data_IF_667331469276
#
_entry.id   IF_667331469276
#
_cell.length_a   1.000
_cell.length_b   1.000
_cell.length_c   1.000
_cell.angle_alpha   90.00
_cell.angle_beta   90.00
_cell.angle_gamma   90.00
#
_symmetry.space_group_name_H-M   'P 1'
#
loop_
_entity.id
_entity.type
_entity.pdbx_description
1 polymer ?
#
# COMPACT_ATOMS: atom_id res chain seq x y z
N UNK A 1 -24.25 62.48 -15.72
CA UNK A 1 -22.79 62.66 -15.55
C UNK A 1 -22.04 61.29 -14.43
N UNK A 2 -21.13 60.56 -15.11
CA UNK A 2 -20.16 59.78 -15.02
C UNK A 2 -20.36 58.02 -15.35
N UNK A 3 -20.47 57.75 -16.09
CA UNK A 3 -20.06 56.45 -16.57
C UNK A 3 -18.68 55.88 -15.47
N UNK A 4 -18.72 54.69 -15.32
CA UNK A 4 -17.39 53.76 -15.25
C UNK A 4 -18.07 52.61 -15.77
N UNK A 5 -17.27 51.98 -16.27
CA UNK A 5 -17.30 50.37 -17.13
C UNK A 5 -16.84 49.74 -15.67
N UNK A 6 -17.25 48.33 -15.52
CA UNK A 6 -16.60 47.18 -15.15
C UNK A 6 -15.98 46.72 -15.66
N UNK A 7 -14.95 46.32 -16.47
CA UNK A 7 -15.07 44.86 -17.13
C UNK A 7 -14.63 43.08 -16.19
N UNK A 8 -15.19 42.76 -16.98
CA UNK A 8 -15.52 41.24 -16.56
C UNK A 8 -14.43 40.69 -16.43
N UNK A 9 -13.75 40.36 -15.26
CA UNK A 9 -13.30 38.83 -15.07
C UNK A 9 -13.24 37.61 -14.73
N UNK A 10 -13.05 37.27 -16.01
CA UNK A 10 -13.07 35.68 -16.05
C UNK A 10 -12.72 35.11 -15.04
N UNK A 11 -13.25 34.49 -14.26
CA UNK A 11 -13.07 32.97 -13.36
C UNK A 11 -13.43 31.78 -13.82
N UNK A 12 -11.57 31.41 -14.01
CA UNK A 12 -11.27 30.20 -14.24
C UNK A 12 -12.15 29.10 -13.09
N UNK A 13 -12.75 28.70 -13.52
CA UNK A 13 -13.30 27.44 -12.37
C UNK A 13 -12.30 26.35 -12.29
N UNK A 14 -11.20 26.39 -11.64
CA UNK A 14 -10.32 25.47 -11.24
C UNK A 14 -10.87 24.08 -10.89
N UNK A 15 -11.16 23.33 -11.57
CA UNK A 15 -11.52 22.05 -11.18
C UNK A 15 -10.29 21.10 -10.24
N UNK A 16 -11.40 21.40 -8.78
CA UNK A 16 -10.56 20.53 -7.79
C UNK A 16 -10.49 18.72 -7.99
N UNK A 17 -9.24 18.13 -8.58
CA UNK A 17 -9.26 17.28 -8.63
C UNK A 17 -8.80 16.90 -7.48
N UNK A 18 -9.67 15.58 -6.54
CA UNK A 18 -8.76 14.85 -5.36
C UNK A 18 -7.89 14.53 -5.21
N UNK A 19 -7.15 14.64 -4.83
CA UNK A 19 -5.24 14.05 -4.47
C UNK A 19 -5.06 12.69 -4.37
N UNK A 20 -6.20 11.87 -4.01
CA UNK A 20 -6.04 10.43 -3.55
C UNK A 20 -6.13 9.87 -4.91
N UNK A 21 -6.27 10.32 -6.24
CA UNK A 21 -5.91 9.30 -7.18
C UNK A 21 -4.46 9.56 -7.45
N UNK A 22 -3.47 10.24 -6.72
CA UNK A 22 -2.13 9.76 -6.88
C UNK A 22 -1.71 9.23 -6.60
N UNK A 23 -1.96 7.73 -5.96
CA UNK A 23 -1.25 6.79 -5.05
C UNK A 23 -1.41 5.64 -5.77
N UNK A 24 -2.77 4.87 -6.34
CA UNK A 24 -3.52 4.46 -6.96
C UNK A 24 -4.09 4.44 -8.41
N UNK A 25 -4.92 5.74 -8.82
CA UNK A 25 -5.17 5.95 -10.10
C UNK A 25 -5.09 7.58 -10.05
N UNK A 26 -3.62 7.53 -10.77
CA UNK A 26 -3.46 8.60 -12.19
C UNK A 26 -4.15 8.58 -13.00
N UNK A 27 -5.67 8.94 -13.10
CA UNK A 27 -5.89 8.16 -14.14
C UNK A 27 -6.60 10.00 -14.93
N UNK A 28 -6.50 9.91 -16.35
CA UNK A 28 -7.34 11.30 -17.08
C UNK A 28 -6.60 12.21 -17.13
N UNK A 29 -5.60 12.47 -18.32
CA UNK A 29 -5.23 13.39 -19.31
C UNK A 29 -4.23 13.26 -20.11
N UNK A 30 -3.81 12.27 -20.77
CA UNK A 30 -2.91 12.79 -22.15
C UNK A 30 -2.88 11.98 -23.37
N UNK A 31 -3.87 12.01 -24.28
CA UNK A 31 -3.40 11.49 -25.67
C UNK A 31 -1.78 11.45 -25.80
N UNK A 32 -0.80 10.83 -25.76
CA UNK A 32 0.29 10.57 -26.29
C UNK A 32 0.34 9.57 -27.15
N UNK A 33 0.30 9.56 -28.33
CA UNK A 33 0.66 8.22 -29.16
C UNK A 33 2.36 7.88 -28.67
N UNK A 34 1.93 6.89 -27.92
CA UNK A 34 3.72 6.70 -27.80
C UNK A 34 3.62 4.84 -27.78
N UNK A 35 4.87 4.67 -28.82
CA UNK A 35 4.92 3.12 -29.63
C UNK A 35 4.47 2.06 -28.42
N UNK A 36 3.27 1.83 -28.42
CA UNK A 36 2.94 0.25 -27.45
C UNK A 36 3.60 -0.78 -28.10
N UNK A 37 4.70 -1.10 -26.73
CA UNK A 37 5.74 -2.23 -26.85
C UNK A 37 4.90 -3.72 -26.01
N UNK A 38 4.20 -4.43 -26.38
CA UNK A 38 3.72 -5.48 -25.86
C UNK A 38 4.59 -6.29 -24.82
N UNK A 39 4.34 -6.62 -23.43
CA UNK A 39 5.15 -6.86 -22.10
C UNK A 39 4.29 -7.60 -21.23
N UNK A 40 3.47 -8.55 -21.61
CA UNK A 40 3.00 -9.51 -20.94
C UNK A 40 4.06 -10.58 -20.44
N UNK A 41 4.76 -10.78 -20.90
CA UNK A 41 5.88 -12.13 -20.83
C UNK A 41 7.63 -11.37 -21.40
N UNK A 42 7.83 -10.41 -21.34
CA UNK A 42 9.04 -9.94 -21.87
C UNK A 42 9.86 -9.72 -20.46
N UNK A 43 11.02 -9.24 -20.34
CA UNK A 43 11.43 -8.56 -19.72
C UNK A 43 11.86 -6.96 -19.97
N UNK A 44 11.94 -6.06 -19.18
CA UNK A 44 11.79 -4.67 -19.91
C UNK A 44 13.04 -4.63 -20.60
N UNK A 45 13.06 -3.68 -21.50
CA UNK A 45 14.21 -3.67 -22.77
C UNK A 45 15.02 -1.89 -22.26
N UNK A 46 16.10 -2.19 -21.84
CA UNK A 46 16.80 -1.71 -21.27
C UNK A 46 17.30 0.11 -21.89
N UNK A 47 16.05 0.40 -22.75
CA UNK A 47 16.12 1.84 -23.13
C UNK A 47 15.04 1.84 -23.81
N UNK A 48 14.00 2.72 -23.80
CA UNK A 48 13.06 2.94 -25.37
C UNK A 48 13.53 3.58 -26.22
N UNK A 49 13.57 3.08 -27.68
CA UNK A 49 13.92 3.14 -29.02
C UNK A 49 13.30 4.73 -28.72
N UNK A 50 14.60 5.95 -29.68
CA UNK A 50 13.75 7.18 -30.12
C UNK A 50 12.47 7.14 -31.13
N UNK A 51 11.94 7.76 -31.44
CA UNK A 51 10.64 7.87 -32.19
C UNK A 51 11.25 7.98 -33.83
N UNK A 52 11.44 6.81 -33.83
CA UNK A 52 11.72 6.30 -35.71
C UNK A 52 11.02 5.40 -36.20
N UNK A 53 10.84 5.36 -37.86
CA UNK A 53 10.21 4.02 -38.41
C UNK A 53 10.85 3.07 -38.05
N UNK A 54 9.69 2.30 -37.35
CA UNK A 54 10.49 0.41 -36.79
C UNK A 54 11.02 0.00 -38.24
N UNK A 55 11.93 -0.69 -38.40
CA UNK A 55 12.23 -1.74 -39.32
C UNK A 55 11.28 -2.86 -39.22
N UNK A 56 11.28 -3.62 -40.37
CA UNK A 56 10.51 -5.05 -40.76
C UNK A 56 11.31 -6.08 -39.47
N UNK A 57 11.95 -5.73 -38.91
CA UNK A 57 12.54 -7.03 -37.77
C UNK A 57 11.82 -6.44 -36.71
N UNK A 58 11.37 -5.04 -36.25
CA UNK A 58 10.57 -5.00 -35.24
C UNK A 58 9.79 -5.55 -35.28
N UNK A 59 9.36 -5.09 -36.39
CA UNK A 59 7.86 -5.36 -36.71
C UNK A 59 7.08 -6.74 -36.47
N UNK A 60 8.12 -7.51 -37.09
CA UNK A 60 8.33 -8.79 -36.77
C UNK A 60 7.73 -8.90 -35.11
N UNK A 61 8.49 -8.97 -34.76
CA UNK A 61 8.93 -9.41 -33.69
C UNK A 61 7.68 -8.83 -32.75
N UNK A 62 7.24 -7.82 -32.76
CA UNK A 62 5.87 -6.91 -31.84
C UNK A 62 5.32 -8.04 -32.31
N UNK A 63 4.79 -8.21 -33.98
CA UNK A 63 3.68 -9.15 -34.30
C UNK A 63 3.76 -10.47 -33.57
N UNK A 64 4.59 -11.19 -33.29
CA UNK A 64 5.17 -12.61 -32.59
C UNK A 64 4.63 -12.49 -31.14
N UNK A 65 4.99 -11.16 -30.41
CA UNK A 65 5.11 -10.93 -29.21
C UNK A 65 3.81 -10.76 -29.04
N UNK A 66 3.19 -9.73 -29.80
CA UNK A 66 1.73 -9.39 -29.66
C UNK A 66 0.70 -10.97 -29.65
N UNK A 67 1.07 -11.96 -30.48
CA UNK A 67 0.29 -13.61 -30.44
C UNK A 67 0.69 -13.82 -29.26
N UNK A 68 1.91 -13.83 -28.32
CA UNK A 68 2.24 -14.74 -27.80
C UNK A 68 1.39 -13.99 -26.34
N UNK A 69 1.15 -12.63 -25.90
CA UNK A 69 0.52 -12.04 -24.94
C UNK A 69 -1.22 -12.73 -25.22
N UNK A 70 -1.96 -12.60 -26.35
CA UNK A 70 -3.06 -12.95 -26.56
C UNK A 70 -3.46 -14.53 -26.18
N UNK A 71 -2.15 -15.06 -26.61
CA UNK A 71 -2.68 -16.80 -26.37
C UNK A 71 -2.46 -16.90 -24.42
N UNK A 72 -1.33 -16.19 -24.01
CA UNK A 72 -0.57 -16.18 -22.73
C UNK A 72 -2.36 -15.73 -21.78
N UNK A 73 -3.31 -14.98 -22.16
CA UNK A 73 -4.22 -14.22 -21.93
C UNK A 73 -5.64 -15.26 -21.75
N UNK A 74 -5.46 -15.74 -22.97
CA UNK A 74 -6.67 -17.37 -23.26
C UNK A 74 -6.45 -18.11 -22.56
N UNK A 75 -5.21 -19.00 -22.48
CA UNK A 75 -4.84 -20.09 -21.31
C UNK A 75 -4.62 -19.59 -19.86
N UNK A 76 -4.40 -18.36 -19.49
CA UNK A 76 -4.87 -18.21 -17.93
C UNK A 76 -6.09 -17.39 -18.05
N UNK A 77 -6.39 -16.31 -18.36
CA UNK A 77 -7.69 -15.60 -18.14
C UNK A 77 -8.76 -16.40 -18.33
N UNK A 78 -9.14 -16.73 -19.82
CA UNK A 78 -10.72 -17.37 -20.45
C UNK A 78 -10.46 -18.97 -19.39
N UNK A 79 -9.20 -19.47 -19.37
CA UNK A 79 -9.39 -20.95 -18.71
C UNK A 79 -9.83 -20.71 -17.40
N UNK A 80 -9.80 -19.60 -16.49
CA UNK A 80 -9.87 -19.62 -15.24
C UNK A 80 -11.38 -19.13 -14.95
N UNK A 81 -12.31 -18.57 -16.19
CA UNK A 81 -13.22 -18.51 -15.88
C UNK A 81 -14.58 -19.64 -16.87
N UNK A 82 -13.56 -20.97 -16.94
CA UNK A 82 -14.07 -21.34 -17.76
C UNK A 82 -14.76 -21.66 -18.89
N UNK A 83 -14.27 -20.73 -19.64
CA UNK A 83 -14.30 -20.55 -20.87
C UNK A 83 -13.22 -21.08 -22.17
N UNK A 84 -13.78 -21.75 -22.74
CA UNK A 84 -12.79 -22.54 -23.91
C UNK A 84 -12.42 -22.22 -24.72
N UNK A 85 -11.65 -22.22 -25.50
CA UNK A 85 -10.87 -22.08 -26.88
C UNK A 85 -10.12 -20.38 -26.67
N UNK A 86 -10.29 -19.62 -27.86
CA UNK A 86 -9.47 -18.16 -27.71
C UNK A 86 -10.86 -17.02 -27.79
N UNK A 87 -11.45 -17.15 -26.94
CA UNK A 87 -12.79 -15.95 -27.04
C UNK A 87 -11.84 -14.51 -27.03
N UNK A 88 -10.68 -14.34 -26.00
CA UNK A 88 -9.86 -13.15 -26.44
C UNK A 88 -9.48 -13.00 -27.74
N UNK A 89 -9.57 -11.54 -27.84
CA UNK A 89 -9.39 -11.84 -30.18
C UNK A 89 -8.25 -10.36 -29.85
N UNK A 90 -8.14 -9.46 -28.52
CA UNK A 90 -7.57 -8.17 -29.11
C UNK A 90 -7.27 -7.86 -27.25
N UNK A 91 -6.48 -6.98 -27.27
CA UNK A 91 -6.10 -5.92 -26.12
C UNK A 91 -5.33 -5.04 -25.83
N UNK A 92 -5.70 -3.73 -25.50
CA UNK A 92 -4.58 -2.51 -25.45
C UNK A 92 -4.25 -2.75 -23.92
N UNK A 93 -3.45 -1.69 -23.42
CA UNK A 93 -2.81 -1.29 -21.95
C UNK A 93 -2.52 0.29 -22.06
N UNK A 94 -3.45 0.71 -20.95
CA UNK A 94 -3.08 1.72 -20.64
C UNK A 94 -2.30 1.75 -19.00
N UNK A 95 -1.16 2.24 -19.08
CA UNK A 95 0.38 2.71 -17.78
C UNK A 95 -1.12 3.47 -16.38
N UNK A 96 -1.04 3.00 -15.68
CA UNK A 96 -1.49 4.10 -14.29
C UNK A 96 -0.52 4.60 -13.67
N UNK A 97 -0.65 5.94 -13.38
CA UNK A 97 0.04 6.27 -12.68
C UNK A 97 1.22 7.52 -14.01
N UNK A 98 1.24 8.87 -13.41
CA UNK A 98 2.29 9.56 -14.30
C UNK A 98 3.70 8.74 -13.76
N UNK A 99 4.83 9.47 -14.91
CA UNK A 99 5.92 8.62 -14.04
C UNK A 99 6.47 9.33 -13.20
N UNK A 100 5.80 10.19 -12.39
CA UNK A 100 6.08 11.13 -11.21
C UNK A 100 5.54 9.87 -9.83
N UNK A 101 4.26 9.22 -10.45
CA UNK A 101 3.49 8.81 -9.16
C UNK A 101 3.02 7.29 -9.53
N UNK A 102 3.71 6.93 -10.53
CA UNK A 102 3.76 5.24 -10.40
C UNK A 102 4.65 4.76 -9.28
N UNK A 103 3.45 3.49 -8.56
CA UNK A 103 3.66 3.28 -7.57
C UNK A 103 5.33 3.01 -7.12
N UNK A 104 5.77 2.76 -6.22
CA UNK A 104 7.47 3.40 -5.51
C UNK A 104 8.20 2.33 -5.85
N UNK A 105 7.60 0.96 -6.17
CA UNK A 105 8.01 -0.40 -6.59
C UNK A 105 8.04 -0.86 -7.69
N UNK A 106 6.55 -0.35 -8.38
CA UNK A 106 6.30 -1.22 -9.18
C UNK A 106 5.61 -0.31 -10.59
N UNK A 107 5.34 -1.08 -11.55
CA UNK A 107 5.01 -0.76 -12.78
C UNK A 107 3.81 -1.00 -13.00
N UNK A 108 2.22 -0.17 -12.64
CA UNK A 108 1.54 -0.81 -13.19
C UNK A 108 0.18 -0.32 -14.34
N UNK A 109 -0.27 -1.86 -14.94
CA UNK A 109 -0.78 -0.67 -16.10
C UNK A 109 -2.21 -1.67 -16.17
N UNK A 110 -3.44 -0.86 -17.05
CA UNK A 110 -4.71 -1.89 -17.09
C UNK A 110 -4.37 -2.53 -18.78
N UNK A 111 -4.92 -3.59 -18.70
CA UNK A 111 -5.13 -4.46 -19.71
C UNK A 111 -6.60 -4.28 -19.93
N UNK A 112 -7.04 -3.74 -21.31
CA UNK A 112 -8.58 -3.72 -21.94
C UNK A 112 -8.65 -4.61 -22.94
N UNK A 113 -9.26 -5.57 -22.33
CA UNK A 113 -9.84 -6.74 -23.13
C UNK A 113 -11.06 -7.03 -23.91
N UNK A 114 -10.97 -7.39 -25.43
CA UNK A 114 -11.57 -7.67 -26.71
C UNK A 114 -12.07 -8.94 -26.68
N UNK A 115 -12.72 -8.74 -26.66
CA UNK A 115 -13.96 -10.75 -26.93
C UNK A 115 -14.59 -10.96 -27.45
N UNK A 116 -14.87 -12.13 -27.83
CA UNK A 116 -16.23 -12.23 -28.54
C UNK A 116 -17.58 -12.03 -27.74
N UNK A 117 -18.48 -11.74 -28.27
CA UNK A 117 -19.98 -11.47 -27.90
C UNK A 117 -20.58 -12.36 -27.01
N UNK A 118 -20.97 -12.26 -25.50
CA UNK A 118 -21.45 -13.46 -25.05
C UNK A 118 -20.46 -14.30 -24.31
N UNK A 119 -19.03 -13.72 -24.23
CA UNK A 119 -18.09 -14.39 -23.06
C UNK A 119 -18.31 -13.47 -22.03
N UNK A 120 -18.50 -14.64 -20.75
CA UNK A 120 -18.51 -13.78 -19.43
C UNK A 120 -16.85 -13.87 -19.28
N UNK A 121 -16.34 -13.09 -19.45
CA UNK A 121 -15.31 -12.28 -19.60
C UNK A 121 -15.09 -11.05 -18.78
N UNK A 122 -13.96 -10.68 -17.95
CA UNK A 122 -13.67 -9.06 -17.24
C UNK A 122 -13.40 -8.40 -18.57
N UNK A 123 -13.69 -7.05 -18.23
CA UNK A 123 -13.39 -5.89 -20.03
C UNK A 123 -12.16 -5.63 -19.53
N UNK A 124 -11.51 -5.58 -18.32
CA UNK A 124 -10.25 -5.05 -17.98
C UNK A 124 -9.52 -5.85 -16.40
N UNK A 125 -8.01 -6.00 -17.03
CA UNK A 125 -7.18 -7.27 -15.99
C UNK A 125 -6.02 -5.36 -15.43
N UNK A 126 -5.83 -6.09 -14.57
CA UNK A 126 -4.37 -5.15 -13.63
C UNK A 126 -3.35 -6.14 -13.86
N UNK A 127 -2.15 -5.67 -14.82
CA UNK A 127 -0.89 -6.04 -14.60
C UNK A 127 0.34 -5.12 -13.73
N UNK A 128 0.56 -5.47 -13.37
CA UNK A 128 1.83 -5.27 -11.79
C UNK A 128 3.46 -5.58 -12.41
N UNK A 129 3.83 -5.01 -12.44
CA UNK A 129 5.52 -5.41 -13.15
C UNK A 129 6.68 -4.97 -12.33
N UNK A 130 7.61 -5.63 -11.70
CA UNK A 130 8.76 -5.32 -10.96
C UNK A 130 9.92 -4.53 -11.43
N UNK A 131 9.97 -3.14 -10.85
CA UNK A 131 11.16 -2.03 -11.35
C UNK A 131 10.11 -1.07 -10.66
N UNK A 132 11.04 0.09 -10.25
CA UNK A 132 11.37 1.26 -9.69
C UNK A 132 11.52 2.26 -10.50
N UNK A 133 10.89 3.70 -10.67
CA UNK A 133 11.50 4.65 -11.28
C UNK A 133 12.48 5.51 -10.67
N UNK A 134 12.99 5.20 -9.75
CA UNK A 134 13.66 6.35 -9.04
C UNK A 134 14.40 5.11 -8.28
N UNK A 135 16.10 5.21 -8.43
CA UNK A 135 16.92 4.49 -8.21
C UNK A 135 17.09 4.51 -6.57
N UNK A 136 16.54 5.30 -5.50
CA UNK A 136 16.57 5.10 -4.54
C UNK A 136 16.06 4.03 -4.13
N UNK A 137 14.48 4.06 -4.25
CA UNK A 137 13.30 2.93 -4.17
C UNK A 137 14.15 1.55 -5.27
N UNK A 138 14.50 1.63 -5.91
CA UNK A 138 14.74 0.64 -6.37
C UNK A 138 16.26 0.12 -5.66
N UNK A 139 16.86 0.03 -5.00
CA UNK A 139 17.65 -0.40 -4.45
C UNK A 139 16.90 -0.87 -2.86
N UNK A 140 15.94 0.18 -2.55
CA UNK A 140 15.15 -0.66 -1.32
C UNK A 140 14.08 -2.07 -1.81
N UNK A 141 13.35 -1.71 -2.81
CA UNK A 141 12.28 -2.11 -3.54
C UNK A 141 13.52 -3.88 -3.66
N UNK A 142 14.89 -3.92 -3.96
CA UNK A 142 15.54 -5.51 -4.02
C UNK A 142 15.81 -5.84 -2.91
N UNK A 143 16.69 -4.73 -1.73
CA UNK A 143 16.78 -5.35 -0.43
C UNK A 143 15.67 -5.95 0.31
N UNK A 144 14.18 -5.27 0.25
CA UNK A 144 12.89 -5.76 0.52
C UNK A 144 12.53 -7.07 0.04
N UNK A 145 12.91 -7.12 -1.50
CA UNK A 145 12.45 -8.27 -2.25
C UNK A 145 10.60 -8.09 -2.66
N UNK A 146 10.56 -7.08 -2.63
CA UNK A 146 9.34 -6.44 -2.96
C UNK A 146 8.24 -7.50 -3.91
N UNK A 147 9.02 -7.80 -4.86
CA UNK A 147 8.49 -8.31 -5.96
C UNK A 147 8.15 -9.94 -5.72
N UNK A 148 9.55 -10.64 -5.11
CA UNK A 148 9.80 -11.88 -4.54
C UNK A 148 8.40 -11.96 -3.59
N UNK A 149 8.24 -10.94 -2.43
CA UNK A 149 7.18 -10.77 -1.60
C UNK A 149 5.82 -11.26 -2.12
N UNK A 150 5.55 -9.98 -2.52
CA UNK A 150 3.93 -9.95 -3.67
C UNK A 150 3.36 -11.43 -4.16
N UNK A 151 4.73 -12.02 -5.15
CA UNK A 151 4.38 -12.92 -5.64
C UNK A 151 4.34 -14.38 -4.22
N UNK A 152 5.38 -14.72 -3.76
CA UNK A 152 4.96 -15.49 -2.51
C UNK A 152 3.76 -15.43 -1.91
N UNK A 153 3.18 -14.45 -1.76
CA UNK A 153 1.90 -14.23 -1.11
C UNK A 153 0.80 -14.50 -1.80
N UNK A 154 0.84 -14.44 -2.97
CA UNK A 154 -0.08 -14.83 -4.03
C UNK A 154 0.00 -16.56 -3.99
N UNK A 155 1.62 -17.19 -4.44
CA UNK A 155 1.43 -18.72 -4.57
C UNK A 155 1.32 -19.20 -3.50
N UNK A 156 1.63 -18.82 -2.13
CA UNK A 156 2.19 -19.21 -0.98
C UNK A 156 0.90 -19.19 0.28
N UNK A 157 0.85 -18.30 0.69
CA UNK A 157 -0.16 -17.67 1.62
C UNK A 157 -1.87 -17.85 1.46
N UNK A 158 -1.78 -16.95 0.33
CA UNK A 158 -3.42 -17.24 0.16
C UNK A 158 -4.22 -18.00 -0.07
N UNK A 159 -3.30 -19.14 -0.42
CA UNK A 159 -4.43 -20.99 -0.43
C UNK A 159 -4.44 -21.06 1.36
N UNK A 160 -4.04 -20.03 1.81
CA UNK A 160 -3.69 -20.85 3.71
C UNK A 160 -4.68 -19.90 4.60
N UNK A 161 -5.35 -18.92 4.03
CA UNK A 161 -5.86 -18.03 4.17
C UNK A 161 -7.71 -18.59 4.07
N UNK A 162 -7.95 -17.92 5.32
CA UNK A 162 -9.72 -18.20 5.44
C UNK A 162 -10.24 -17.88 3.76
N UNK A 163 -11.72 -18.66 3.70
CA UNK A 163 -12.32 -17.44 2.35
C UNK A 163 -13.10 -16.32 2.76
N UNK A 164 -13.61 -15.95 4.09
CA UNK A 164 -13.43 -14.46 4.17
C UNK A 164 -12.24 -13.39 4.36
N UNK A 165 -11.58 -14.06 4.56
CA UNK A 165 -9.65 -13.06 4.08
C UNK A 165 -9.76 -13.00 2.35
N UNK A 166 -9.94 -14.19 1.36
CA UNK A 166 -9.54 -14.73 0.28
C UNK A 166 -10.61 -13.41 -0.34
N UNK A 167 -11.48 -13.87 -0.32
CA UNK A 167 -12.94 -12.66 -0.72
C UNK A 167 -12.37 -11.60 -1.04
N UNK A 168 -11.62 -11.12 0.55
CA UNK A 168 -11.63 -9.32 -0.14
C UNK A 168 -10.14 -9.26 -0.53
N UNK A 169 -9.46 -10.18 -1.43
CA UNK A 169 -8.52 -9.50 -2.28
C UNK A 169 -8.80 -10.04 -3.24
N UNK A 170 -7.96 -9.63 -4.66
CA UNK A 170 -8.27 -9.90 -6.23
C UNK A 170 -8.17 -11.00 -6.33
N UNK A 171 -8.76 -11.47 -7.54
CA UNK A 171 -8.35 -12.89 -7.89
C UNK A 171 -6.90 -12.55 -8.82
N UNK A 172 -6.03 -13.33 -8.57
CA UNK A 172 -5.27 -13.25 -9.01
C UNK A 172 -5.17 -14.53 -10.13
N UNK A 173 -4.73 -14.69 -11.58
CA UNK A 173 -4.60 -15.07 -12.66
C UNK A 173 -3.29 -15.69 -12.88
N UNK A 174 -2.23 -14.85 -12.90
CA UNK A 174 -0.86 -15.16 -13.11
C UNK A 174 0.40 -14.26 -12.10
N UNK A 175 1.26 -14.88 -11.36
CA UNK A 175 2.11 -14.29 -10.12
C UNK A 175 3.16 -15.47 -10.70
N UNK A 176 4.14 -14.00 -10.58
CA UNK A 176 5.81 -14.48 -11.05
C UNK A 176 6.64 -13.40 -10.23
N UNK A 177 7.62 -13.65 -9.92
CA UNK A 177 9.02 -12.52 -9.28
C UNK A 177 8.74 -11.23 -10.46
N UNK A 178 8.63 -11.46 -11.27
CA UNK A 178 9.22 -10.35 -12.26
C UNK A 178 7.04 -9.87 -12.74
N UNK A 179 6.06 -10.22 -12.85
CA UNK A 179 4.80 -9.79 -12.96
C UNK A 179 3.77 -10.25 -12.38
N UNK A 180 2.49 -9.59 -11.92
CA UNK A 180 1.35 -10.14 -11.07
C UNK A 180 0.52 -9.88 -12.16
N UNK A 181 -0.86 -10.56 -12.60
CA UNK A 181 -1.70 -10.10 -13.28
C UNK A 181 -3.43 -10.68 -12.51
N UNK A 182 -3.58 -9.65 -12.19
CA UNK A 182 -4.81 -9.66 -11.34
C UNK A 182 -6.26 -9.02 -11.66
N UNK A 183 -7.15 -9.20 -11.18
CA UNK A 183 -8.77 -8.69 -11.75
C UNK A 183 -8.34 -6.73 -11.19
N UNK A 184 -9.09 -6.14 -12.63
CA UNK A 184 -9.39 -4.90 -12.16
C UNK A 184 -10.48 -4.88 -11.32
N UNK A 185 -10.30 -4.37 -10.46
CA UNK A 185 -11.53 -4.27 -9.09
C UNK A 185 -12.22 -2.65 -9.65
N UNK A 186 -11.45 -1.68 -10.10
CA UNK A 186 -12.35 -0.08 -10.34
C UNK A 186 -13.60 -0.43 -10.97
N UNK A 187 -14.28 -1.73 -11.74
CA UNK A 187 -15.57 -1.44 -11.93
C UNK A 187 -16.72 -1.92 -10.91
N UNK A 188 -15.92 -2.37 -10.04
CA UNK A 188 -17.03 -2.30 -8.57
C UNK A 188 -16.90 -2.11 -7.31
N UNK A 189 -15.26 -1.07 -6.89
CA UNK A 189 -15.23 -0.71 -6.28
C UNK A 189 -14.26 0.68 -6.78
N UNK A 190 -14.18 1.87 -5.30
CA UNK A 190 -13.33 2.34 -5.62
C UNK A 190 -12.42 2.73 -4.52
N UNK A 191 -10.89 3.41 -5.04
CA UNK A 191 -10.05 3.26 -3.57
C UNK A 191 -10.34 4.29 -2.16
N UNK A 192 -9.77 3.69 -1.30
CA UNK A 192 -10.31 5.10 -0.67
C UNK A 192 -9.68 6.08 -0.36
N UNK A 193 -9.80 7.21 0.08
CA UNK A 193 -9.16 8.46 -0.09
C UNK A 193 -7.81 8.61 1.13
N UNK A 194 -6.97 8.83 1.05
CA UNK A 194 -5.94 9.02 2.17
C UNK A 194 -5.89 10.53 2.17
N UNK A 195 -6.12 11.39 1.53
CA UNK A 195 -6.09 12.84 2.13
C UNK A 195 -7.50 13.19 3.03
N UNK A 196 -8.11 12.93 2.54
CA UNK A 196 -9.92 12.63 3.08
C UNK A 196 -9.99 12.13 4.58
N UNK A 197 -9.65 11.08 4.39
CA UNK A 197 -9.70 9.58 5.30
C UNK A 197 -10.82 9.07 5.30
N UNK A 198 -10.73 8.20 5.93
CA UNK A 198 -12.06 6.86 5.78
C UNK A 198 -12.42 7.11 6.74
N UNK A 199 -14.29 6.50 6.73
CA UNK A 199 -15.83 6.72 8.34
C UNK A 199 -15.14 5.57 8.71
N UNK A 200 -15.97 5.73 10.03
CA UNK A 200 -15.93 4.39 11.23
C UNK A 200 -16.83 3.48 10.79
N UNK A 201 -17.31 3.64 9.86
CA UNK A 201 -18.26 2.14 9.15
C UNK A 201 -17.15 1.38 7.96
N UNK A 202 -16.32 1.95 7.74
CA UNK A 202 -15.12 1.50 6.67
C UNK A 202 -13.90 0.97 7.45
N UNK A 203 -13.74 1.62 8.63
CA UNK A 203 -12.66 1.37 9.07
C UNK A 203 -13.15 0.19 9.86
N UNK A 204 -14.47 -0.17 10.66
CA UNK A 204 -14.77 -1.30 11.07
C UNK A 204 -14.17 -2.85 10.66
N UNK A 205 -14.92 -2.35 8.77
CA UNK A 205 -14.78 -3.26 7.81
C UNK A 205 -13.44 -3.73 7.83
N UNK A 206 -12.56 -3.20 7.50
CA UNK A 206 -11.10 -3.32 7.59
C UNK A 206 -10.71 -3.70 8.92
N UNK A 207 -10.71 -3.33 10.10
CA UNK A 207 -10.49 -3.67 11.26
C UNK A 207 -11.10 -5.56 11.34
N UNK A 208 -12.11 -5.97 10.96
CA UNK A 208 -12.85 -7.09 11.16
C UNK A 208 -11.68 -8.08 10.10
N UNK A 209 -11.12 -7.51 8.66
CA UNK A 209 -10.52 -8.02 7.76
C UNK A 209 -9.07 -7.90 7.94
N UNK A 210 -8.27 -7.37 9.22
CA UNK A 210 -7.23 -7.13 9.68
C UNK A 210 -7.18 -8.64 10.80
N UNK A 211 -7.81 -8.80 11.76
CA UNK A 211 -8.66 -9.78 13.01
C UNK A 211 -8.19 -10.97 11.89
N UNK A 212 -9.07 -10.99 10.91
CA UNK A 212 -9.06 -12.51 10.05
C UNK A 212 -7.96 -12.88 9.27
N UNK A 213 -7.03 -11.55 9.06
CA UNK A 213 -5.92 -12.47 8.24
C UNK A 213 -4.44 -11.92 9.49
N UNK A 214 -4.48 -11.99 10.61
CA UNK A 214 -4.15 -12.00 12.04
C UNK A 214 -4.27 -13.21 12.55
N UNK A 215 -5.28 -13.52 12.79
CA UNK A 215 -5.49 -14.18 14.09
C UNK A 215 -5.16 -16.21 13.39
N UNK A 216 -5.31 -16.19 12.48
CA UNK A 216 -4.77 -17.96 12.00
C UNK A 216 -2.88 -18.13 11.87
N UNK A 217 -2.18 -16.77 11.89
CA UNK A 217 -0.38 -16.80 12.29
C UNK A 217 -0.27 -16.39 13.57
N UNK A 218 -0.97 -15.89 14.74
CA UNK A 218 -0.77 -15.47 16.06
C UNK A 218 -0.07 -16.46 16.75
N UNK A 219 1.37 -15.69 17.01
CA UNK A 219 2.03 -16.47 17.70
C UNK A 219 3.01 -17.39 16.48
N UNK A 220 4.29 -17.38 16.73
CA UNK A 220 5.46 -17.56 15.29
C UNK A 220 5.29 -18.92 15.37
N UNK A 221 4.43 -20.48 16.44
CA UNK A 221 4.49 -21.67 15.42
C UNK A 221 3.80 -22.03 14.00
N UNK A 222 2.93 -21.03 13.64
CA UNK A 222 2.19 -21.15 12.78
C UNK A 222 3.10 -20.41 11.27
N UNK A 223 3.88 -19.62 11.65
CA UNK A 223 4.63 -18.38 10.24
C UNK A 223 5.09 -19.05 9.21
N UNK A 224 4.59 -19.46 8.02
CA UNK A 224 5.34 -19.94 7.01
C UNK A 224 7.12 -19.40 6.68
N UNK A 225 7.40 -20.25 6.57
CA UNK A 225 9.22 -20.40 6.09
C UNK A 225 8.97 -18.84 5.30
N UNK A 226 8.40 -18.75 4.09
CA UNK A 226 8.09 -17.66 3.63
C UNK A 226 8.24 -15.89 3.68
N UNK A 227 7.65 -16.11 5.04
CA UNK A 227 7.10 -15.08 5.73
C UNK A 227 8.79 -14.48 6.82
N UNK A 228 9.09 -13.04 6.29
CA UNK A 228 10.27 -12.62 6.91
C UNK A 228 10.03 -12.35 8.33
N UNK A 229 10.27 -12.60 9.33
CA UNK A 229 10.70 -12.09 10.57
C UNK A 229 10.94 -10.47 10.53
N UNK A 230 10.29 -9.64 11.95
CA UNK A 230 9.93 -8.35 11.80
C UNK A 230 11.38 -7.60 12.08
N UNK A 231 11.99 -8.39 12.65
CA UNK A 231 13.27 -8.06 13.36
C UNK A 231 14.68 -8.25 12.26
N UNK A 232 14.55 -8.97 11.07
CA UNK A 232 15.14 -9.62 9.67
C UNK A 232 15.60 -8.20 9.32
N UNK A 233 17.05 -8.04 9.08
CA UNK A 233 17.01 -6.31 8.43
C UNK A 233 16.37 -6.35 7.39
N UNK A 234 16.32 -7.20 6.40
CA UNK A 234 15.55 -7.25 4.53
C UNK A 234 14.23 -7.25 5.24
N UNK A 235 13.22 -6.95 6.46
CA UNK A 235 12.39 -7.15 6.62
C UNK A 235 11.72 -5.06 6.51
N UNK A 236 10.36 -5.71 6.11
CA UNK A 236 9.97 -3.94 5.97
C UNK A 236 10.11 -2.99 6.84
N UNK A 237 9.72 -3.59 8.39
CA UNK A 237 9.99 -2.98 9.41
C UNK A 237 11.45 -2.38 9.37
N UNK A 238 12.11 -3.45 9.61
CA UNK A 238 14.25 -2.86 9.81
C UNK A 238 14.49 -2.12 8.89
N UNK A 239 13.96 -1.83 7.79
CA UNK A 239 14.48 -1.16 6.69
C UNK A 239 14.05 0.45 6.93
N UNK A 240 12.65 0.73 7.32
CA UNK A 240 12.33 1.62 7.94
C UNK A 240 12.96 2.26 8.96
N UNK A 241 12.66 1.46 9.89
CA UNK A 241 13.34 1.99 11.10
C UNK A 241 15.03 2.36 10.93
N UNK A 242 15.94 1.36 10.22
CA UNK A 242 17.43 1.91 9.89
C UNK A 242 17.40 3.12 9.32
N UNK A 243 16.26 3.15 8.11
CA UNK A 243 16.60 4.73 7.28
C UNK A 243 16.13 5.86 8.44
N UNK A 244 15.17 5.54 9.14
CA UNK A 244 14.18 7.09 9.87
C UNK A 244 15.44 7.17 10.88
N UNK A 245 16.18 6.31 11.58
CA UNK A 245 17.60 6.67 12.56
C UNK A 245 18.76 7.31 11.64
N UNK A 246 19.10 7.39 10.49
CA UNK A 246 19.82 8.19 9.80
C UNK A 246 19.34 9.55 9.51
N UNK A 247 17.81 9.59 9.36
CA UNK A 247 17.17 11.11 9.11
C UNK A 247 16.76 11.69 10.62
N UNK A 248 16.58 11.00 11.44
CA UNK A 248 16.83 11.54 12.88
C UNK A 248 18.26 11.95 12.92
N UNK A 249 19.37 11.35 12.93
CA UNK A 249 20.45 11.82 12.75
C UNK A 249 21.16 13.26 12.50
N UNK A 250 20.30 13.77 11.18
CA UNK A 250 20.21 15.17 10.64
C UNK A 250 19.64 16.08 11.05
N UNK A 251 18.67 15.77 12.24
CA UNK A 251 17.93 17.12 12.91
C UNK A 251 16.72 17.41 11.76
N UNK A 252 16.67 16.34 10.67
CA UNK A 252 15.40 17.54 9.88
C UNK A 252 14.37 16.52 9.62
N UNK A 253 13.47 16.22 11.02
CA UNK A 253 12.74 14.96 11.59
C UNK A 253 11.74 16.48 11.26
N UNK A 254 10.56 16.13 10.57
CA UNK A 254 9.40 16.76 10.87
C UNK A 254 9.11 17.73 10.09
N UNK A 255 10.53 18.21 8.78
CA UNK A 255 10.14 19.25 7.99
C UNK A 255 9.75 20.76 8.48
N UNK A 256 10.45 21.01 9.46
CA UNK A 256 11.01 22.53 9.95
C UNK A 256 9.37 23.03 10.54
N UNK A 257 8.00 22.70 10.32
CA UNK A 257 7.27 23.55 11.24
C UNK A 257 7.19 24.00 12.37
N UNK A 258 8.52 23.42 13.42
CA UNK A 258 8.89 24.02 14.14
C UNK A 258 7.80 24.64 15.69
N UNK A 259 7.23 23.77 15.99
CA UNK A 259 6.54 23.86 17.69
C UNK A 259 7.23 23.02 18.59
N UNK A 260 7.02 23.23 19.83
CA UNK A 260 7.90 22.58 20.81
C UNK A 260 7.65 21.25 20.86
N UNK A 261 6.38 20.57 20.61
CA UNK A 261 5.99 19.56 20.63
C UNK A 261 6.62 19.15 19.19
N UNK A 262 6.70 19.27 18.44
CA UNK A 262 7.34 18.74 17.26
C UNK A 262 9.19 17.98 17.55
N UNK A 263 9.66 19.06 18.16
CA UNK A 263 10.91 18.91 18.95
C UNK A 263 11.60 18.00 20.09
N UNK A 264 9.94 17.58 20.65
CA UNK A 264 9.85 16.83 22.15
C UNK A 264 10.18 15.72 20.95
N UNK A 265 8.52 15.22 20.25
CA UNK A 265 8.89 13.86 19.72
C UNK A 265 10.14 13.13 18.93
N UNK A 266 10.68 14.36 18.08
CA UNK A 266 11.93 14.34 16.96
C UNK A 266 12.61 13.69 18.00
N UNK A 267 13.71 14.46 18.73
CA UNK A 267 13.80 13.77 20.25
C UNK A 267 14.09 12.52 21.04
N UNK A 268 12.68 12.27 20.95
CA UNK A 268 12.36 11.21 21.55
C UNK A 268 12.62 10.06 20.66
N UNK A 269 12.08 9.89 19.58
CA UNK A 269 12.18 9.14 18.58
C UNK A 269 13.55 8.79 18.26
N UNK A 270 14.24 9.84 17.99
CA UNK A 270 16.11 9.40 17.70
C UNK A 270 16.75 8.97 18.97
N UNK A 271 16.44 9.19 20.18
CA UNK A 271 17.01 8.09 21.21
C UNK A 271 16.79 6.91 21.20
N UNK A 272 15.22 6.71 21.02
CA UNK A 272 14.37 5.44 21.84
C UNK A 272 13.81 4.14 20.01
N UNK A 273 14.50 4.46 19.01
CA UNK A 273 14.19 4.26 17.74
C UNK A 273 14.28 2.73 17.75
N UNK A 274 16.03 2.47 17.84
CA UNK A 274 16.50 0.64 18.29
C UNK A 274 15.48 0.17 19.53
N UNK A 275 14.78 0.96 20.59
CA UNK A 275 14.56 -0.26 21.01
C UNK A 275 12.87 -0.19 21.17
N UNK A 276 12.05 0.92 20.71
CA UNK A 276 10.98 0.72 19.94
C UNK A 276 10.83 -0.53 18.80
N UNK A 277 11.70 -0.15 18.20
CA UNK A 277 11.76 -1.14 16.85
C UNK A 277 12.06 -3.03 17.72
N UNK A 278 12.77 -2.66 18.61
CA UNK A 278 13.37 -4.39 18.95
C UNK A 278 12.30 -4.45 19.93
N UNK A 279 11.56 -3.95 20.63
CA UNK A 279 10.39 -4.32 21.74
C UNK A 279 9.05 -4.68 20.66
N UNK A 280 9.00 -4.12 19.94
CA UNK A 280 8.08 -4.25 18.70
C UNK A 280 8.31 -5.45 18.08
N UNK A 281 8.94 -5.89 17.92
CA UNK A 281 9.34 -7.20 16.71
C UNK A 281 9.94 -7.92 17.82
N UNK A 282 10.41 -7.70 18.83
CA UNK A 282 11.11 -9.31 19.74
C UNK A 282 10.03 -9.77 21.01
N UNK A 283 9.11 -8.33 21.58
CA UNK A 283 8.63 -8.28 22.94
C UNK A 283 7.32 -8.56 22.48
N UNK A 284 6.89 -8.29 21.67
CA UNK A 284 5.04 -8.11 21.29
C UNK A 284 4.56 -9.44 20.52
N UNK A 285 3.70 -10.46 20.91
CA UNK A 285 3.49 -11.18 19.79
C UNK A 285 3.01 -11.27 18.31
N UNK A 286 3.95 -11.69 17.30
CA UNK A 286 4.00 -11.70 15.99
C UNK A 286 2.80 -12.69 15.18
N UNK A 287 2.63 -11.79 14.12
CA UNK A 287 1.21 -12.15 12.99
C UNK A 287 1.60 -11.89 11.92
N UNK A 288 1.46 -12.46 11.18
CA UNK A 288 1.36 -12.09 9.29
C UNK A 288 0.66 -10.50 9.30
N UNK A 289 1.73 -9.16 9.39
CA UNK A 289 1.17 -8.37 8.55
C UNK A 289 0.94 -8.03 7.28
N UNK A 290 0.34 -6.81 6.55
CA UNK A 290 0.10 -6.20 5.61
C UNK A 290 1.56 -5.54 5.35
N UNK A 291 1.70 -4.99 6.58
CA UNK A 291 2.71 -3.97 6.41
C UNK A 291 2.43 -2.53 6.19
N UNK A 292 1.66 -2.39 5.54
CA UNK A 292 1.55 -1.43 4.47
C UNK A 292 -0.49 -0.93 4.36
N UNK A 293 -1.04 -1.45 5.24
CA UNK A 293 -2.84 -1.14 5.75
C UNK A 293 -3.09 0.53 5.70
N UNK A 294 -2.95 0.87 4.98
CA UNK A 294 -3.91 2.47 4.57
C UNK A 294 -4.78 2.52 3.75
N UNK A 295 -5.55 3.52 3.90
CA UNK A 295 -6.37 4.02 3.03
C UNK A 295 -5.91 3.61 1.45
N UNK A 296 -4.75 4.03 1.01
CA UNK A 296 -4.48 3.94 -0.33
C UNK A 296 -4.19 2.52 -0.94
N UNK A 297 -4.31 1.58 -0.04
CA UNK A 297 -4.09 0.35 -0.39
C UNK A 297 -5.61 -0.58 0.10
N UNK A 298 -6.83 0.26 0.10
CA UNK A 298 -7.88 -0.31 0.33
C UNK A 298 -8.81 0.11 -0.45
N UNK A 299 -9.76 -0.73 -1.27
CA UNK A 299 -11.36 -0.42 -2.04
C UNK A 299 -12.03 -0.48 -1.00
N UNK A 300 -13.20 0.42 -1.08
CA UNK A 300 -14.23 0.30 -0.65
C UNK A 300 -15.20 -0.43 -2.07
N UNK A 301 -15.82 -1.69 -1.92
CA UNK A 301 -17.16 -2.26 -2.97
C UNK A 301 -18.23 -0.63 -2.85
N UNK A 302 -17.99 -0.93 -3.95
CA UNK A 302 -19.42 -0.21 -4.45
C UNK A 302 -21.27 -1.03 -4.04
N UNK A 303 -22.13 -0.54 -3.44
CA UNK A 303 -23.48 -1.32 -3.68
C UNK A 303 -24.10 -0.71 -2.19
N UNK A 304 -25.18 -0.74 -2.31
CA UNK A 304 -26.19 -0.40 -1.01
C UNK A 304 -26.09 -1.10 0.12
N UNK A 305 -25.52 -0.70 1.36
CA UNK A 305 -25.74 -1.99 2.64
C UNK A 305 -24.62 -2.47 2.96
N UNK A 306 -23.70 -3.39 2.01
CA UNK A 306 -23.24 -4.49 2.45
C UNK A 306 -21.62 -4.21 1.83
N UNK A 307 -21.00 -3.05 1.05
CA UNK A 307 -19.91 -2.79 0.43
C UNK A 307 -18.96 -3.40 1.31
N UNK A 308 -18.46 -4.32 0.70
CA UNK A 308 -17.16 -5.34 1.25
C UNK A 308 -15.43 -4.14 1.38
N UNK A 309 -14.86 -4.32 2.19
CA UNK A 309 -13.21 -3.93 2.05
C UNK A 309 -12.45 -4.99 1.35
N UNK A 310 -11.74 -4.01 0.83
CA UNK A 310 -10.62 -4.72 -0.08
C UNK A 310 -9.42 -4.43 0.13
N UNK A 311 -8.28 -5.20 0.27
CA UNK A 311 -6.87 -4.69 -0.03
C UNK A 311 -6.28 -5.44 -0.71
N UNK A 312 -5.52 -4.45 -1.06
CA UNK A 312 -4.08 -4.67 -2.14
C UNK A 312 -2.40 -4.13 -1.58
N UNK A 313 -1.54 -4.89 -2.45
CA UNK A 313 -0.51 -4.38 -3.05
C UNK A 313 0.31 -4.70 -1.64
N UNK A 314 0.35 -6.39 -1.21
CA UNK A 314 1.07 -7.23 -0.67
C UNK A 314 3.07 -7.29 -0.56
N UNK A 315 3.49 -5.76 -1.36
CA UNK A 315 4.96 -5.72 -1.37
C UNK A 315 5.80 -5.78 0.05
N UNK A 316 5.12 -5.21 1.19
CA UNK A 316 6.20 -5.27 2.26
C UNK A 316 5.22 -6.20 3.48
N UNK A 317 4.48 -7.54 2.92
CA UNK A 317 4.37 -8.27 4.18
C UNK A 317 5.24 -8.54 4.90
N UNK A 318 5.38 -9.10 5.76
CA UNK A 318 6.30 -9.77 7.13
C UNK A 318 5.54 -10.39 8.51
N UNK A 319 6.54 -10.92 9.26
CA UNK A 319 5.81 -10.74 10.52
C UNK A 319 6.10 -9.78 10.95
N UNK A 320 5.17 -9.61 12.14
CA UNK A 320 5.07 -8.28 13.17
C UNK A 320 3.84 -7.90 14.30
N UNK A 321 3.69 -6.97 14.58
CA UNK A 321 3.02 -6.75 15.50
C UNK A 321 1.92 -6.47 14.62
N UNK A 322 0.58 -7.36 14.89
CA UNK A 322 -0.57 -6.91 14.29
C UNK A 322 -1.32 -5.58 14.47
N UNK A 323 -0.65 -5.01 15.35
CA UNK A 323 -1.21 -3.27 16.00
C UNK A 323 -0.35 -2.34 14.78
N UNK A 324 0.73 -2.98 13.95
CA UNK A 324 1.31 -1.97 12.91
C UNK A 324 0.21 -2.00 12.42
N UNK A 325 -0.31 -2.96 11.74
CA UNK A 325 -1.56 -2.74 10.63
C UNK A 325 -2.73 -1.60 11.00
N UNK A 326 -3.17 -1.90 12.58
CA UNK A 326 -3.95 -1.24 12.81
C UNK A 326 -3.69 0.33 13.25
N UNK A 327 -2.73 0.63 13.42
CA UNK A 327 -2.15 1.55 14.11
C UNK A 327 -2.20 2.70 12.09
N UNK A 328 -1.70 1.84 11.34
CA UNK A 328 -1.51 2.28 9.67
C UNK A 328 -2.81 2.76 9.36
N UNK A 329 -4.15 1.62 9.75
CA UNK A 329 -5.47 1.95 9.31
C UNK A 329 -5.70 3.28 10.41
N UNK A 330 -6.25 3.33 11.41
CA UNK A 330 -6.44 4.33 12.32
C UNK A 330 -5.75 5.45 12.17
N UNK A 331 -5.02 5.50 12.42
CA UNK A 331 -3.94 6.54 12.70
C UNK A 331 -3.57 7.33 11.32
N UNK A 332 -3.14 6.63 10.33
CA UNK A 332 -3.01 7.69 8.94
C UNK A 332 -4.11 7.38 8.00
N UNK A 333 -5.14 6.54 8.68
CA UNK A 333 -6.27 6.89 7.14
C UNK A 333 -7.54 7.55 7.78
N UNK A 334 -7.47 7.61 9.20
CA UNK A 334 -8.56 8.61 9.72
C UNK A 334 -8.07 9.63 10.11
N UNK A 335 -9.04 10.92 9.89
CA UNK A 335 -9.25 12.13 10.35
C UNK A 335 -9.05 11.76 12.19
N UNK A 336 -8.25 13.27 12.17
CA UNK A 336 -8.06 13.30 13.96
C UNK A 336 -9.58 13.46 14.56
N UNK A 337 -10.35 14.00 14.30
CA UNK A 337 -11.79 13.92 14.51
C UNK A 337 -12.42 12.56 14.62
N UNK A 338 -12.63 11.81 13.51
CA UNK A 338 -13.14 10.57 13.41
C UNK A 338 -12.33 9.54 14.59
N UNK A 339 -10.71 9.24 14.64
CA UNK A 339 -10.76 8.64 15.23
C UNK A 339 -10.18 9.20 16.89
N UNK A 340 -10.56 9.80 17.26
CA UNK A 340 -10.60 10.37 18.82
C UNK A 340 -12.18 9.98 19.25
N UNK A 341 -12.70 9.87 18.20
CA UNK A 341 -14.10 9.31 18.57
C UNK A 341 -14.32 7.71 18.08
N UNK A 342 -13.88 6.93 17.31
CA UNK A 342 -14.40 5.71 17.02
C UNK A 342 -13.06 4.88 17.43
N UNK A 343 -11.88 5.27 17.61
CA UNK A 343 -10.28 4.23 17.91
C UNK A 343 -10.55 3.42 19.17
N UNK A 344 -11.15 3.98 20.00
CA UNK A 344 -10.83 2.74 21.11
C UNK A 344 -12.21 1.53 20.72
N UNK A 345 -13.18 2.22 20.30
CA UNK A 345 -14.15 1.01 19.73
C UNK A 345 -13.89 0.18 19.05
N UNK A 346 -13.16 0.42 17.98
CA UNK A 346 -12.47 0.05 17.20
C UNK A 346 -11.33 -1.08 17.34
N UNK A 347 -10.84 -0.36 18.57
CA UNK A 347 -9.69 -1.08 18.81
C UNK A 347 -10.58 -2.67 20.24
N UNK A 348 -11.48 -2.17 20.77
CA UNK A 348 -12.45 -3.59 21.46
C UNK A 348 -12.98 -4.20 20.37
N UNK A 349 -13.21 -3.60 18.86
CA UNK A 349 -13.73 -4.58 18.10
C UNK A 349 -12.83 -5.38 17.75
N UNK A 350 -11.63 -4.92 17.26
CA UNK A 350 -10.11 -5.69 16.94
C UNK A 350 -10.17 -7.18 17.70
N UNK A 351 -10.28 -6.37 19.48
CA UNK A 351 -9.92 -7.75 20.48
C UNK A 351 -11.18 -8.77 20.19
N UNK A 352 -12.25 -7.97 20.81
CA UNK A 352 -13.40 -9.31 20.18
C UNK A 352 -13.21 -10.11 18.89
N UNK A 353 -12.79 -9.50 18.12
CA UNK A 353 -12.33 -10.36 17.03
C UNK A 353 -11.55 -11.12 16.60
N UNK A 354 -10.19 -10.92 17.58
CA UNK A 354 -9.51 -11.99 17.53
C UNK A 354 -9.81 -13.01 18.64
N UNK A 355 -10.78 -12.70 19.29
CA UNK A 355 -11.19 -13.71 21.22
C UNK A 355 -11.99 -14.63 20.31
N UNK A 356 -13.10 -14.61 19.07
CA UNK A 356 -13.84 -14.71 18.26
C UNK A 356 -13.01 -15.87 17.60
N UNK A 357 -11.86 -15.65 16.95
CA UNK A 357 -10.86 -16.37 15.90
C UNK A 357 -10.14 -17.72 17.11
N UNK A 358 -10.00 -17.45 18.35
CA UNK A 358 -9.57 -18.36 19.23
C UNK A 358 -8.10 -17.41 19.71
N UNK A 359 -7.95 -15.86 19.17
CA UNK A 359 -6.86 -15.67 20.16
C UNK A 359 -6.87 -14.72 21.37
N UNK A 360 -6.46 -14.80 22.79
CA UNK A 360 -6.81 -13.94 23.55
C UNK A 360 -5.48 -12.90 23.91
N UNK A 361 -6.19 -11.56 23.77
CA UNK A 361 -5.16 -10.61 24.09
C UNK A 361 -5.64 -9.74 24.75
N UNK A 362 -5.10 -9.38 26.21
CA UNK A 362 -5.34 -8.16 27.33
C UNK A 362 -5.22 -6.95 26.62
N UNK A 363 -6.52 -6.31 27.21
CA UNK A 363 -6.45 -4.89 26.87
C UNK A 363 -5.45 -4.02 27.55
N UNK A 364 -4.80 -4.05 28.39
CA UNK A 364 -4.13 -3.39 28.56
C UNK A 364 -2.58 -3.47 27.62
N UNK A 365 -2.17 -4.86 27.54
CA UNK A 365 -0.87 -5.22 26.69
C UNK A 365 -1.21 -5.06 24.99
N UNK A 366 -2.39 -4.58 24.26
CA UNK A 366 -3.41 -4.14 23.31
C UNK A 366 -3.03 -2.95 23.22
N UNK A 367 -2.90 -2.24 24.21
CA UNK A 367 -3.13 -0.47 24.11
C UNK A 367 -1.49 -0.21 24.46
N UNK A 368 -0.85 -1.02 25.48
CA UNK A 368 0.64 -1.08 25.32
C UNK A 368 1.35 -1.00 23.49
N UNK A 369 0.41 -2.11 22.91
CA UNK A 369 1.80 -2.51 21.88
C UNK A 369 1.03 -1.66 20.78
N UNK A 370 -0.10 -0.99 21.04
CA UNK A 370 -0.91 0.28 19.93
C UNK A 370 0.11 1.52 19.78
N UNK A 371 0.42 1.86 21.05
CA UNK A 371 1.28 2.99 21.56
C UNK A 371 2.74 2.73 21.08
N UNK A 372 3.02 1.34 21.18
CA UNK A 372 4.46 1.29 20.19
C UNK A 372 4.37 0.96 18.92
N UNK A 373 2.79 0.71 18.37
CA UNK A 373 2.69 1.18 16.53
C UNK A 373 2.66 2.34 16.15
N UNK A 374 1.88 2.91 17.23
CA UNK A 374 1.78 4.79 16.71
C UNK A 374 3.60 5.12 16.31
N UNK A 375 3.79 4.92 17.50
CA UNK A 375 5.27 5.33 17.42
C UNK A 375 6.32 5.14 15.77
N UNK A 376 6.30 3.61 15.59
CA UNK A 376 6.41 3.25 14.69
C UNK A 376 6.14 3.74 12.96
N UNK A 377 4.85 3.90 13.28
CA UNK A 377 3.93 4.75 12.26
C UNK A 377 5.40 6.14 11.74
N UNK A 378 5.69 6.78 13.27
CA UNK A 378 6.14 8.13 12.56
C UNK A 378 7.40 7.63 12.03
N UNK A 379 8.30 6.36 12.35
CA UNK A 379 9.28 5.42 10.96
C UNK A 379 8.79 5.63 9.46
N UNK A 380 7.70 5.19 9.42
CA UNK A 380 7.49 4.64 8.17
C UNK A 380 7.10 6.48 7.45
N UNK A 381 7.19 7.65 8.01
CA UNK A 381 6.38 8.60 7.71
C UNK A 381 7.85 9.45 7.05
N UNK A 382 8.82 9.58 8.18
CA UNK A 382 10.21 10.06 7.74
C UNK A 382 10.39 9.20 6.39
N UNK A 383 10.55 8.03 6.79
CA UNK A 383 11.42 7.37 5.53
C UNK A 383 10.22 7.73 4.04
N UNK A 384 8.99 7.86 3.85
CA UNK A 384 8.28 8.17 2.86
C UNK A 384 8.46 9.23 2.09
N UNK A 385 8.82 10.46 3.35
CA UNK A 385 8.79 12.22 3.09
C UNK A 385 10.75 12.79 2.53
N UNK A 386 11.28 11.42 2.66
CA UNK A 386 12.80 11.48 2.42
C UNK A 386 13.11 12.39 0.77
N UNK A 387 12.69 11.68 -0.01
CA UNK A 387 12.77 11.48 -1.68
C UNK A 387 11.43 12.14 -2.19
N UNK A 388 10.31 12.98 -1.15
CA UNK A 388 8.94 13.54 -1.90
C UNK A 388 9.06 14.96 -0.97
N UNK A 389 9.42 15.98 -1.85
CA UNK A 389 9.10 17.17 -1.61
C UNK A 389 7.95 17.41 -0.95
N UNK A 390 7.77 18.52 0.10
CA UNK A 390 6.37 19.30 0.38
C UNK A 390 5.65 19.60 -0.78
N UNK A 391 6.37 20.23 -2.14
CA UNK A 391 5.78 20.31 -3.24
C UNK A 391 5.26 19.78 -4.36
N UNK A 392 5.48 18.19 -3.87
CA UNK A 392 5.28 17.37 -4.87
C UNK A 392 3.63 16.63 -4.11
N UNK A 393 3.78 16.92 -3.06
CA UNK A 393 2.36 16.54 -2.20
C UNK A 393 2.13 16.96 -0.97
N UNK A 394 1.94 18.33 -0.84
CA UNK A 394 1.54 19.00 0.68
C UNK A 394 0.96 18.55 0.88
N UNK A 395 -0.35 18.09 0.41
CA UNK A 395 -1.69 17.91 1.66
C UNK A 395 -1.39 16.70 2.40
N UNK A 396 -0.37 15.63 1.38
CA UNK A 396 -1.14 14.10 2.15
C UNK A 396 0.23 14.07 3.18
N UNK A 397 1.24 14.68 3.13
CA UNK A 397 2.47 15.12 4.04
C UNK A 397 1.83 15.53 4.71
N UNK A 398 1.49 16.73 4.74
CA UNK A 398 0.97 18.01 5.57
C UNK A 398 0.03 16.71 6.81
N UNK A 399 -1.24 16.17 6.42
CA UNK A 399 -1.97 15.69 7.33
C UNK A 399 -1.85 14.44 7.64
N UNK A 400 -1.32 13.17 6.87
CA UNK A 400 -0.43 12.12 7.35
C UNK A 400 0.44 12.89 9.21
N UNK A 401 1.00 13.25 8.53
CA UNK A 401 2.12 14.00 9.40
C UNK A 401 1.14 14.41 10.82
N UNK A 402 0.03 15.46 10.54
CA UNK A 402 -0.26 15.61 11.39
C UNK A 402 -1.56 14.54 12.47
N UNK A 403 -1.60 13.76 12.00
CA UNK A 403 -2.63 12.69 12.14
C UNK A 403 -1.89 11.86 12.46
N UNK A 404 -0.09 11.37 13.09
CA UNK A 404 0.51 11.11 13.90
C UNK A 404 0.76 11.61 14.94
N UNK A 405 1.33 13.08 14.49
CA UNK A 405 1.73 13.75 16.28
C UNK A 405 0.37 13.82 16.84
N UNK A 406 -0.26 13.91 16.47
CA UNK A 406 -2.00 13.97 17.36
C UNK A 406 -2.14 12.70 17.83
N UNK A 407 -1.61 11.59 17.45
CA UNK A 407 -2.08 10.52 18.42
C UNK A 407 -0.92 10.19 18.60
N UNK A 408 0.48 10.13 18.71
CA UNK A 408 1.09 10.64 19.72
C UNK A 408 0.91 10.90 21.16
N UNK A 409 0.42 12.19 21.12
CA UNK A 409 -0.13 13.02 22.06
C UNK A 409 -1.41 12.35 22.43
N UNK A 410 -2.59 11.55 22.09
CA UNK A 410 -3.60 11.57 22.48
C UNK A 410 -3.55 10.14 22.86
N UNK A 411 -2.40 9.27 22.77
CA UNK A 411 -2.08 7.92 23.32
C UNK A 411 -0.74 8.28 24.54
N UNK A 412 -0.28 9.43 25.05
CA UNK A 412 0.73 9.71 25.83
C UNK A 412 2.20 8.64 25.06
N UNK A 413 2.01 8.68 23.64
CA UNK A 413 3.30 7.44 23.48
C UNK A 413 5.21 7.80 23.92
N UNK A 414 4.64 9.36 24.50
CA UNK A 414 6.29 9.52 24.39
C UNK A 414 6.29 9.24 26.31
N UNK A 415 5.44 8.46 27.13
CA UNK A 415 5.53 8.15 28.32
C UNK A 415 6.05 7.13 28.37
N UNK A 416 6.14 6.11 27.08
CA UNK A 416 6.63 5.04 27.40
C UNK A 416 8.07 4.90 27.72
N UNK A 417 8.81 3.95 28.60
CA UNK A 417 10.24 3.99 29.02
C UNK A 417 10.69 2.97 28.93
N UNK A 418 12.19 2.84 28.37
CA UNK A 418 12.75 1.87 27.67
C UNK A 418 13.79 1.89 28.58
N UNK A 419 14.11 0.29 29.09
CA UNK A 419 15.65 0.62 30.22
C UNK A 419 16.92 1.04 29.00
N UNK A 420 17.66 1.27 30.19
CA UNK A 420 19.34 1.79 29.04
C UNK A 420 19.88 0.34 29.35
N UNK A 421 20.60 0.71 27.87
CA UNK A 421 21.50 -0.69 27.41
C UNK A 421 22.73 -1.18 28.56
N UNK A 422 23.27 -0.18 29.72
CA UNK A 422 23.91 -0.89 30.67
C UNK A 422 23.24 -2.02 31.55
N UNK A 423 21.46 -1.76 31.99
CA UNK A 423 21.04 -2.43 32.87
C UNK A 423 20.59 -3.84 32.44
N UNK A 424 20.36 -3.84 30.85
CA UNK A 424 20.04 -5.24 30.18
C UNK A 424 21.02 -6.02 30.07
N UNK A 425 22.30 -6.32 30.52
CA UNK A 425 23.92 -7.19 30.91
C UNK A 425 23.90 -7.34 31.98
N UNK A 426 22.58 -7.22 32.78
CA UNK A 426 22.74 -7.64 34.40
C UNK A 426 22.02 -8.92 34.27
N UNK A 427 20.83 -8.81 33.44
CA UNK A 427 19.61 -10.05 33.54
C UNK A 427 19.90 -11.17 32.39
#
# INVERSE_FOLDING_TARGET
MGEKEVMGGGGAAVLRMPAAAMIVVGCLRWKSKAATSSFLLAEPPSAAPAPGRMDLGSVQRFIEQTRKDLQFLNETVARAHGVDGSPIKDFDTTTLGEESSAGYFSTTSRIHIMHNEGARLPHSLIVKRAGGFNESFRSMAERAQVAEKEHKFYSLLLPRLSTEVASSLPRVYHSSPSSLLMEDLSPRADVADQEEGIDSAFAEKAVRLAAGLHAPFWGSPRMPDCVVPGADPSSWLSLIQAKSSEIYRAREFLGGCGDEADEAIGAYLHEHAGDIHRRATEEVPQTLIHADMRAGNLMRERGEGKGGCLLLDWQTFCAGPGLYDIASLLVCSMTVSARRLHCLDLLRLYQRRLGELGVDYAWDDLMLHFRLAILQQAFLINYAFEDVTAEDCPLLFTRARRRIIQAITDFNCLDLTFPKTEERKKN
#
